data_IF_737226137271
#
_entry.id   IF_737226137271
#
_cell.length_a   1.000
_cell.length_b   1.000
_cell.length_c   1.000
_cell.angle_alpha   90.00
_cell.angle_beta   90.00
_cell.angle_gamma   90.00
#
_symmetry.space_group_name_H-M   'P 1'
#
loop_
_entity.id
_entity.type
_entity.pdbx_description
1 polymer ?
#
# COMPACT_ATOMS: atom_id res chain seq x y z
N UNK A 1 10.58 0.60 -2.38
CA UNK A 1 10.27 -1.10 -2.95
C UNK A 1 10.88 -2.12 -1.79
N UNK A 2 10.76 -3.46 -2.02
CA UNK A 2 10.98 -4.12 -1.26
C UNK A 2 12.48 -4.39 -0.48
N UNK A 3 13.20 -4.26 -1.35
CA UNK A 3 15.15 -3.97 -1.19
C UNK A 3 14.94 -2.77 -0.11
N UNK A 4 14.70 -1.44 -0.03
CA UNK A 4 14.32 -0.48 0.94
C UNK A 4 14.37 -0.98 2.02
N UNK A 5 13.29 -2.34 2.60
CA UNK A 5 13.15 -2.55 3.76
C UNK A 5 13.70 -3.39 4.02
N UNK A 6 14.53 -4.08 3.63
CA UNK A 6 15.22 -5.05 3.82
C UNK A 6 16.17 -4.54 4.93
N UNK A 7 17.25 -3.37 4.86
CA UNK A 7 18.10 -2.84 6.11
C UNK A 7 17.63 -2.87 7.49
N UNK A 8 16.28 -2.40 7.43
CA UNK A 8 15.20 -2.24 8.63
C UNK A 8 14.83 -3.47 9.35
N UNK A 9 14.38 -4.50 8.56
CA UNK A 9 14.13 -5.62 9.00
C UNK A 9 15.43 -6.22 9.73
N UNK A 10 16.63 -6.50 9.02
CA UNK A 10 17.93 -6.66 9.57
C UNK A 10 18.68 -6.41 10.77
N UNK A 11 18.11 -4.64 10.60
CA UNK A 11 18.25 -3.98 12.18
C UNK A 11 17.29 -4.22 13.38
N UNK A 12 15.96 -4.77 13.30
CA UNK A 12 15.29 -5.16 13.86
C UNK A 12 15.06 -6.99 13.95
N UNK A 13 15.74 -7.28 13.45
CA UNK A 13 15.39 -8.95 13.34
C UNK A 13 16.54 -9.47 13.62
N UNK A 14 17.40 -9.05 13.15
CA UNK A 14 18.85 -10.05 12.28
C UNK A 14 18.43 -10.60 11.40
N UNK A 15 19.09 -11.34 10.59
CA UNK A 15 19.29 -12.40 9.74
C UNK A 15 17.86 -13.25 9.46
N UNK A 16 16.57 -12.94 9.28
CA UNK A 16 15.40 -13.73 8.75
C UNK A 16 15.18 -14.07 7.60
N UNK A 17 14.26 -15.22 7.21
CA UNK A 17 14.21 -15.36 6.14
C UNK A 17 13.39 -14.68 5.65
N UNK A 18 12.74 -14.13 4.27
CA UNK A 18 11.68 -13.42 3.63
C UNK A 18 11.70 -14.13 2.15
N UNK A 19 10.34 -13.73 2.28
CA UNK A 19 9.83 -14.02 0.65
C UNK A 19 9.32 -12.84 0.64
N UNK A 20 9.21 -12.58 -0.68
CA UNK A 20 8.97 -11.17 -1.70
C UNK A 20 7.47 -11.63 -2.57
N UNK A 21 6.90 -10.51 -2.63
CA UNK A 21 5.84 -10.76 -3.34
C UNK A 21 5.69 -9.22 -4.17
N UNK A 22 4.95 -9.17 -5.50
CA UNK A 22 4.51 -7.45 -6.27
C UNK A 22 3.59 -8.48 -6.07
N UNK A 23 2.19 -7.26 -5.41
CA UNK A 23 0.42 -7.47 -5.85
C UNK A 23 0.29 -6.11 -6.53
N UNK A 24 -0.41 -6.62 -7.60
CA UNK A 24 -1.42 -5.56 -8.88
C UNK A 24 -1.77 -5.02 -8.47
N UNK A 25 -2.78 -3.74 -8.26
CA UNK A 25 -2.98 -2.45 -8.14
C UNK A 25 -4.30 -3.26 -8.55
N UNK A 26 -5.42 -3.22 -8.10
CA UNK A 26 -7.20 -3.77 -8.37
C UNK A 26 -7.99 -2.54 -9.17
N UNK A 27 -7.24 -1.65 -9.57
CA UNK A 27 -7.98 -0.51 -10.51
C UNK A 27 -7.42 -0.58 -11.89
N UNK A 28 -6.45 -1.43 -12.08
CA UNK A 28 -5.64 -1.47 -13.37
C UNK A 28 -6.62 -2.46 -13.67
N UNK A 29 -7.57 -2.37 -15.17
CA UNK A 29 -7.69 -3.92 -16.14
C UNK A 29 -6.57 -4.90 -16.24
N UNK A 30 -6.80 -5.75 -15.24
CA UNK A 30 -5.57 -6.74 -16.05
C UNK A 30 -6.11 -7.40 -17.99
N UNK A 31 -4.99 -7.20 -18.27
CA UNK A 31 -4.66 -6.88 -20.02
C UNK A 31 -5.54 -8.74 -19.70
N UNK A 32 -5.96 -9.10 -20.78
CA UNK A 32 -6.94 -10.85 -20.67
C UNK A 32 -6.09 -11.50 -19.78
N UNK A 33 -6.98 -12.04 -19.25
CA UNK A 33 -7.00 -13.28 -18.61
C UNK A 33 -6.93 -14.56 -19.20
N UNK A 34 -5.48 -14.89 -19.40
CA UNK A 34 -5.68 -16.07 -20.24
C UNK A 34 -5.05 -17.95 -19.54
N UNK A 35 -6.06 -17.21 -18.27
CA UNK A 35 -6.18 -18.26 -17.35
C UNK A 35 -5.00 -19.09 -16.55
N UNK A 36 -3.75 -18.76 -16.91
CA UNK A 36 -2.29 -18.95 -16.59
C UNK A 36 -1.93 -18.29 -15.74
N UNK A 37 -3.05 -17.22 -15.04
CA UNK A 37 -2.07 -15.84 -14.18
C UNK A 37 -2.63 -16.39 -13.14
N UNK A 38 -2.44 -16.17 -11.84
CA UNK A 38 -2.88 -16.56 -10.50
C UNK A 38 -3.45 -15.05 -10.13
N UNK A 39 -4.85 -15.67 -9.39
CA UNK A 39 -5.49 -14.10 -9.15
C UNK A 39 -4.90 -14.18 -7.50
N UNK A 40 -5.08 -12.51 -7.05
CA UNK A 40 -4.70 -12.02 -5.83
C UNK A 40 -5.39 -13.20 -4.83
N UNK A 41 -6.48 -13.06 -4.84
CA UNK A 41 -7.23 -14.22 -4.31
C UNK A 41 -7.00 -15.38 -3.92
N UNK A 42 -6.38 -16.01 -5.19
CA UNK A 42 -5.65 -17.37 -5.26
C UNK A 42 -4.48 -17.58 -4.28
N UNK A 43 -3.78 -16.58 -4.98
CA UNK A 43 -2.75 -16.31 -3.97
C UNK A 43 -2.71 -16.12 -2.39
N UNK A 44 -3.59 -15.40 -1.85
CA UNK A 44 -3.38 -15.21 -0.59
C UNK A 44 -3.93 -16.99 0.00
N UNK A 45 -5.23 -17.25 -1.01
CA UNK A 45 -5.78 -18.41 -0.35
C UNK A 45 -4.21 -19.51 0.46
N UNK A 46 -3.98 -19.46 -1.41
CA UNK A 46 -2.48 -20.43 -1.01
C UNK A 46 -1.42 -20.75 -0.52
N UNK A 47 -1.17 -18.93 0.21
CA UNK A 47 -0.14 -18.81 0.67
C UNK A 47 -0.61 -18.90 2.52
N UNK A 48 -1.94 -18.61 2.91
CA UNK A 48 -2.87 -18.51 4.25
C UNK A 48 -2.05 -20.13 4.44
N UNK A 49 -2.80 -20.98 3.51
CA UNK A 49 -2.63 -22.75 3.61
C UNK A 49 -1.16 -22.89 3.58
N UNK A 50 -0.56 -22.74 2.97
CA UNK A 50 1.32 -22.79 3.25
C UNK A 50 1.73 -22.68 4.35
N UNK A 51 1.27 -21.69 5.00
CA UNK A 51 1.76 -20.55 6.12
C UNK A 51 1.32 -21.44 6.83
N UNK A 52 0.24 -21.86 7.28
CA UNK A 52 -0.23 -22.87 8.46
C UNK A 52 0.11 -24.40 8.18
N UNK A 53 0.97 -24.93 7.17
CA UNK A 53 1.29 -26.22 7.27
C UNK A 53 2.78 -26.08 7.59
N UNK A 54 3.61 -24.90 7.40
CA UNK A 54 4.81 -24.40 7.98
C UNK A 54 4.81 -24.02 9.66
N UNK A 55 4.02 -23.23 9.82
CA UNK A 55 4.00 -23.10 11.15
C UNK A 55 5.02 -22.12 11.37
N UNK A 56 5.08 -22.20 12.94
CA UNK A 56 6.13 -20.75 13.11
C UNK A 56 4.73 -19.32 13.33
N UNK A 57 6.00 -17.96 13.53
CA UNK A 57 5.31 -16.58 13.16
C UNK A 57 5.89 -16.08 12.12
N UNK A 58 5.16 -15.58 11.55
CA UNK A 58 5.25 -15.11 10.47
C UNK A 58 5.21 -13.67 10.37
N UNK A 59 6.07 -12.47 10.29
CA UNK A 59 5.63 -11.37 10.10
C UNK A 59 5.15 -10.30 8.70
N UNK A 60 4.30 -10.17 8.71
CA UNK A 60 3.58 -9.34 7.33
C UNK A 60 4.56 -8.07 7.37
N UNK A 61 5.02 -7.85 6.13
CA UNK A 61 5.26 -6.23 5.67
C UNK A 61 4.38 -5.70 4.51
N UNK A 62 3.66 -4.72 4.28
CA UNK A 62 3.77 -3.71 2.91
C UNK A 62 3.81 -2.57 3.04
N UNK A 63 4.79 -2.70 1.92
CA UNK A 63 6.07 -1.84 1.62
C UNK A 63 5.30 -0.96 0.67
N UNK A 64 4.57 0.40 1.32
CA UNK A 64 3.54 0.68 0.46
C UNK A 64 4.02 3.03 0.78
N UNK A 65 3.65 3.67 -0.34
CA UNK A 65 3.80 4.92 -0.60
C UNK A 65 2.19 4.86 -1.53
N UNK A 66 2.20 6.20 -0.24
CA UNK A 66 0.60 6.40 -0.63
C UNK A 66 0.84 7.64 -2.37
N UNK A 67 0.57 9.12 -1.86
CA UNK A 67 0.37 9.61 -2.62
C UNK A 67 1.25 10.22 -3.62
N UNK A 68 1.31 10.32 -5.09
CA UNK A 68 2.56 10.34 -5.80
C UNK A 68 1.83 12.06 -6.69
N UNK A 69 2.38 13.07 -6.75
CA UNK A 69 1.51 14.40 -7.33
C UNK A 69 2.72 14.95 -7.50
N UNK A 70 2.31 16.25 -8.33
CA UNK A 70 3.24 17.51 -9.23
C UNK A 70 3.62 16.73 -10.54
N UNK A 71 4.63 17.81 -11.22
CA UNK A 71 4.80 17.88 -12.04
C UNK A 71 5.64 16.72 -12.85
N UNK A 72 6.43 16.01 -12.03
CA UNK A 72 7.24 14.58 -12.08
C UNK A 72 6.23 13.43 -12.78
N UNK A 73 5.05 13.43 -11.88
CA UNK A 73 3.68 12.59 -11.63
C UNK A 73 2.94 13.24 -12.92
N UNK A 74 3.06 13.98 -13.63
CA UNK A 74 2.45 14.41 -14.90
C UNK A 74 1.50 15.37 -14.68
N UNK A 75 1.08 16.20 -13.13
CA UNK A 75 0.35 17.53 -12.99
C UNK A 75 0.99 18.97 -13.80
N UNK A 76 0.03 19.47 -14.08
CA UNK A 76 0.67 20.82 -15.14
C UNK A 76 1.60 22.05 -14.22
N UNK A 77 1.41 22.23 -12.37
CA UNK A 77 1.41 22.80 -11.62
C UNK A 77 2.53 22.09 -10.71
N UNK A 78 3.08 22.68 -10.11
CA UNK A 78 4.35 22.63 -9.08
C UNK A 78 3.13 22.64 -8.01
N UNK A 79 3.33 21.82 -7.03
CA UNK A 79 3.64 21.54 -5.59
C UNK A 79 3.21 22.75 -4.61
N UNK A 80 2.18 23.31 -4.37
CA UNK A 80 2.40 24.48 -3.60
C UNK A 80 1.75 24.43 -2.10
N UNK A 81 1.66 24.66 -1.09
CA UNK A 81 0.92 24.65 0.35
C UNK A 81 -0.29 24.18 0.09
N UNK A 82 -1.38 24.69 -0.67
CA UNK A 82 -2.79 24.21 -0.76
C UNK A 82 -2.43 22.88 -1.50
N UNK A 83 -1.45 22.70 -2.23
CA UNK A 83 -1.69 21.18 -2.55
C UNK A 83 -1.49 20.27 -1.95
N UNK A 84 -0.30 20.52 -0.86
CA UNK A 84 0.16 19.61 -0.04
C UNK A 84 -1.13 19.48 1.17
N UNK A 85 -1.49 20.50 1.26
CA UNK A 85 -3.15 20.58 2.45
C UNK A 85 -4.38 19.48 1.76
N UNK A 86 -4.61 19.69 0.16
CA UNK A 86 -5.46 18.62 -0.58
C UNK A 86 -4.86 17.32 -0.39
N UNK A 87 -4.14 16.88 -0.77
CA UNK A 87 -3.21 15.47 -0.53
C UNK A 87 -3.71 14.97 0.88
N UNK A 88 -2.66 15.82 1.79
CA UNK A 88 -3.18 15.12 3.44
C UNK A 88 -4.51 15.35 3.65
N UNK A 89 -5.54 15.54 3.10
CA UNK A 89 -6.83 15.17 3.35
C UNK A 89 -7.16 14.37 2.76
N UNK A 90 -7.04 13.93 1.41
CA UNK A 90 -7.01 13.33 0.36
C UNK A 90 -6.87 12.02 1.16
N UNK A 91 -5.37 11.61 1.60
CA UNK A 91 -4.50 10.26 1.90
C UNK A 91 -5.15 10.16 3.30
N UNK A 92 -5.47 11.39 4.33
CA UNK A 92 -6.45 10.94 5.28
C UNK A 92 -7.72 10.59 5.54
N UNK A 93 -8.66 11.03 4.70
CA UNK A 93 -9.72 10.24 3.76
C UNK A 93 -9.95 8.55 3.60
N UNK A 94 -8.72 8.43 3.26
CA UNK A 94 -8.44 7.23 2.22
C UNK A 94 -8.06 5.98 3.64
N UNK A 95 -6.64 6.62 4.03
CA UNK A 95 -6.45 5.71 5.69
C UNK A 95 -7.41 5.25 6.25
N UNK A 96 -8.89 6.90 6.43
CA UNK A 96 -9.51 5.97 7.24
C UNK A 96 -10.22 4.75 7.05
N UNK A 97 -10.50 4.58 5.67
CA UNK A 97 -11.62 3.72 5.10
C UNK A 97 -10.61 2.64 4.90
N UNK A 98 -8.96 2.25 5.08
CA UNK A 98 -8.39 1.49 5.44
C UNK A 98 -8.50 1.30 6.51
N UNK A 99 -8.49 2.01 7.91
CA UNK A 99 -8.68 1.42 9.20
C UNK A 99 -10.13 0.64 9.57
N UNK A 100 -11.14 0.75 8.71
CA UNK A 100 -12.27 0.21 8.75
C UNK A 100 -12.01 -1.15 8.87
N UNK A 101 -11.19 -1.85 8.60
CA UNK A 101 -10.68 -3.16 7.88
C UNK A 101 -11.63 -3.69 6.85
N UNK A 102 -12.16 -3.07 5.93
CA UNK A 102 -12.97 -3.73 4.90
C UNK A 102 -12.36 -2.99 3.09
N UNK A 103 -11.37 -4.42 2.95
CA UNK A 103 -10.38 -4.46 2.01
C UNK A 103 -11.60 -3.89 0.52
N UNK A 104 -12.41 -4.42 0.42
CA UNK A 104 -13.49 -3.97 -0.37
C UNK A 104 -13.60 -2.51 -0.58
N UNK A 105 -14.23 -2.39 0.10
CA UNK A 105 -14.66 -0.63 0.66
C UNK A 105 -13.45 -0.02 0.45
N UNK A 106 -12.30 -0.22 0.53
CA UNK A 106 -11.36 0.77 0.54
C UNK A 106 -10.65 0.73 -0.74
N UNK A 107 -11.10 -0.22 -1.91
CA UNK A 107 -10.61 -0.31 -3.03
C UNK A 107 -11.54 0.05 -3.78
N UNK A 108 -12.87 0.05 -3.48
CA UNK A 108 -14.45 0.92 -3.60
C UNK A 108 -13.87 2.46 -3.85
N UNK A 109 -13.78 2.42 -2.71
CA UNK A 109 -13.56 4.24 -2.34
C UNK A 109 -12.11 4.78 -3.61
N UNK A 110 -11.29 4.26 -3.54
CA UNK A 110 -10.47 4.54 -4.30
C UNK A 110 -10.61 4.76 -5.84
N UNK A 111 -11.17 3.34 -6.16
CA UNK A 111 -11.99 3.54 -7.53
C UNK A 111 -13.04 4.83 -7.93
N UNK A 112 -13.46 5.07 -6.90
CA UNK A 112 -14.78 6.15 -6.82
C UNK A 112 -14.12 7.35 -7.32
N UNK A 113 -12.76 8.14 -6.71
CA UNK A 113 -11.84 9.51 -6.45
C UNK A 113 -11.09 9.00 -8.00
N UNK A 114 -11.27 7.91 -8.47
CA UNK A 114 -10.18 7.38 -9.80
C UNK A 114 -9.09 7.71 -9.77
N UNK A 115 -8.52 7.05 -8.23
CA UNK A 115 -7.18 7.49 -7.77
C UNK A 115 -6.07 8.64 -8.14
N UNK A 116 -7.02 9.97 -7.89
CA UNK A 116 -6.55 11.06 -7.95
C UNK A 116 -5.67 11.40 -7.94
N UNK A 117 -5.00 10.95 -6.64
CA UNK A 117 -3.45 11.32 -6.51
C UNK A 117 -2.40 10.25 -6.78
N UNK A 118 -2.70 9.61 -7.41
CA UNK A 118 -1.70 8.21 -7.93
C UNK A 118 -1.73 7.31 -7.02
N UNK A 119 -2.24 6.90 -6.15
CA UNK A 119 -1.59 6.05 -4.95
C UNK A 119 -0.66 4.71 -5.80
N UNK A 120 0.23 4.15 -5.49
CA UNK A 120 0.63 3.08 -6.47
C UNK A 120 0.93 1.30 -5.36
N UNK A 121 0.06 1.82 -3.99
CA UNK A 121 -0.03 0.70 -3.10
C UNK A 121 -1.11 -0.05 -2.71
N UNK A 122 -2.17 0.13 -3.31
CA UNK A 122 -4.07 -0.30 -3.18
C UNK A 122 -3.60 -1.83 -3.23
N UNK A 123 -2.69 -2.31 -4.28
CA UNK A 123 -2.96 -4.03 -4.36
C UNK A 123 -2.36 -4.54 -3.30
N UNK A 124 -1.19 -3.70 -2.34
CA UNK A 124 -0.21 -4.41 -1.45
C UNK A 124 -1.52 -4.58 -0.09
N UNK A 125 -2.10 -2.86 -0.36
CA UNK A 125 -2.79 -2.64 1.02
C UNK A 125 -3.82 -3.33 1.02
N UNK A 126 -4.60 -4.02 0.28
CA UNK A 126 -5.76 -4.97 0.32
C UNK A 126 -5.52 -5.94 0.44
N UNK A 127 -4.42 -6.48 -0.21
CA UNK A 127 -4.33 -7.70 -0.35
C UNK A 127 -3.57 -8.28 1.90
N UNK A 128 -2.88 -7.09 1.82
CA UNK A 128 -2.43 -7.45 3.52
C UNK A 128 -3.90 -7.03 4.38
N UNK A 129 -4.71 -6.74 4.31
CA UNK A 129 -6.05 -6.58 5.40
C UNK A 129 -6.62 -8.05 5.12
N UNK A 130 -6.66 -8.69 3.75
CA UNK A 130 -7.24 -9.67 3.11
C UNK A 130 -6.65 -11.10 4.35
N UNK A 131 -5.13 -11.04 4.03
CA UNK A 131 -4.07 -12.17 4.20
C UNK A 131 -4.01 -12.09 6.25
N UNK A 132 -4.00 -10.65 6.72
CA UNK A 132 -3.82 -10.79 8.25
C UNK A 132 -5.47 -10.56 8.87
N UNK A 133 -6.40 -9.88 8.39
CA UNK A 133 -7.83 -10.27 8.60
C UNK A 133 -7.36 -9.50 9.98
N UNK A 134 -6.62 -8.50 10.96
CA UNK A 134 -6.82 -7.50 11.77
C UNK A 134 -7.89 -7.16 12.98
N UNK A 135 -7.54 -7.38 13.81
CA UNK A 135 -8.25 -6.67 15.37
C UNK A 135 -8.59 -5.46 15.09
N UNK A 136 -7.37 -4.89 14.62
CA UNK A 136 -7.39 -3.05 14.80
C UNK A 136 -6.46 -2.85 13.67
N UNK A 137 -6.54 -1.33 13.71
CA UNK A 137 -5.04 -1.05 12.80
C UNK A 137 -5.05 0.43 13.15
N UNK A 138 -3.89 0.89 13.74
CA UNK A 138 -3.31 1.68 14.05
C UNK A 138 -2.39 2.89 12.86
N UNK A 139 -2.76 3.88 12.70
CA UNK A 139 -1.84 4.79 12.12
C UNK A 139 -0.96 5.65 12.94
N UNK A 140 0.28 4.96 12.89
CA UNK A 140 1.44 5.52 13.61
C UNK A 140 1.80 6.43 13.75
N UNK A 141 2.14 7.18 12.14
CA UNK A 141 2.91 8.35 11.47
C UNK A 141 2.37 8.58 9.93
N UNK A 142 2.45 10.03 9.89
CA UNK A 142 2.03 10.07 8.28
C UNK A 142 2.74 11.31 7.97
N UNK A 143 3.58 10.97 6.56
CA UNK A 143 4.74 12.08 6.15
C UNK A 143 4.12 12.48 4.77
N UNK A 144 4.60 13.47 4.31
CA UNK A 144 4.75 13.85 2.59
C UNK A 144 6.57 14.13 2.14
N UNK A 145 7.26 13.81 1.82
CA UNK A 145 7.81 14.51 1.20
C UNK A 145 8.28 15.15 -0.04
N UNK A 146 8.11 16.50 -0.37
CA UNK A 146 7.89 17.12 -1.00
C UNK A 146 9.67 17.86 -1.69
N UNK A 147 9.85 17.45 -3.02
CA UNK A 147 10.71 18.24 -3.43
C UNK A 147 10.92 19.86 -3.28
N UNK A 148 12.15 20.84 -3.30
CA UNK A 148 12.02 22.08 -2.78
C UNK A 148 11.47 22.83 -4.27
N UNK A 149 11.25 22.72 -4.90
CA UNK A 149 11.13 23.25 -5.84
C UNK A 149 9.25 22.92 -6.26
N UNK A 150 8.71 21.90 -5.76
CA UNK A 150 7.43 21.35 -5.17
C UNK A 150 7.34 20.54 -6.69
N UNK A 151 8.23 19.97 -7.81
CA UNK A 151 8.12 19.33 -8.64
C UNK A 151 7.80 18.13 -8.63
N UNK A 152 7.51 17.50 -7.30
CA UNK A 152 7.49 16.03 -6.77
C UNK A 152 6.88 15.87 -5.53
N UNK A 153 5.88 15.59 -5.10
CA UNK A 153 5.55 15.17 -3.50
C UNK A 153 4.79 13.87 -3.72
N UNK A 154 5.81 13.17 -2.65
CA UNK A 154 5.12 11.54 -2.72
C UNK A 154 4.83 11.91 -1.17
N UNK A 155 3.62 11.05 -0.37
CA UNK A 155 3.36 10.80 1.21
C UNK A 155 3.50 9.30 1.52
N UNK A 156 3.95 9.10 2.39
CA UNK A 156 3.76 7.64 2.92
C UNK A 156 3.22 7.65 4.40
N UNK A 157 2.78 6.32 4.99
CA UNK A 157 2.46 6.12 6.49
C UNK A 157 3.07 5.24 7.10
N UNK A 158 3.23 5.17 7.91
CA UNK A 158 3.10 3.66 9.04
C UNK A 158 2.37 3.46 9.53
N UNK A 159 1.82 2.23 9.46
CA UNK A 159 0.46 1.61 10.57
C UNK A 159 0.86 0.40 10.92
N UNK A 160 0.30 0.39 12.48
CA UNK A 160 0.13 -1.19 12.64
C UNK A 160 -1.06 -1.91 12.46
N UNK A 161 -0.99 -3.40 12.47
CA UNK A 161 -1.83 -3.96 12.30
C UNK A 161 -2.06 -5.11 13.45
N UNK A 162 -3.19 -4.97 14.08
CA UNK A 162 -2.82 -5.84 15.40
C UNK A 162 -4.28 -6.66 15.81
#
# INVERSE_FOLDING_TARGET
>A
SIELQLPWLQYCFGDVPIVAALIPSPLIAMIEDDGKRTTTEEFITELKKILGEIGGTTFYVASADLSHVGQQFGEPRSVDDQRKFDVERHDREMLSKYIENDAEEFVSAMRWNNNATQWCSIGNMSALLKLVDPEGIELVDYRQACDPKGIALVSSCSMALL
#
